data_IF_298918727424
#
_entry.id   IF_298918727424
#
_cell.length_a   1.000
_cell.length_b   1.000
_cell.length_c   1.000
_cell.angle_alpha   90.00
_cell.angle_beta   90.00
_cell.angle_gamma   90.00
#
_symmetry.space_group_name_H-M   'P 1'
#
loop_
_entity.id
_entity.type
_entity.pdbx_description
1 polymer ?
#
# COMPACT_ATOMS: atom_id res chain seq x y z
N UNK A 1 -4.09 -25.08 6.41
CA UNK A 1 -4.00 -24.37 5.40
C UNK A 1 -4.92 -22.88 5.18
N UNK A 2 -6.07 -22.93 5.63
CA UNK A 2 -6.77 -21.41 4.60
C UNK A 2 -5.87 -20.46 5.40
N UNK A 3 -5.36 -20.36 7.07
CA UNK A 3 -5.40 -19.73 7.86
C UNK A 3 -3.61 -19.05 7.63
N UNK A 4 -2.32 -19.68 6.31
CA UNK A 4 -1.81 -19.34 6.29
C UNK A 4 -1.83 -18.40 5.03
N UNK A 5 -2.93 -18.87 3.77
CA UNK A 5 -2.66 -17.48 2.71
C UNK A 5 -3.33 -16.21 3.31
N UNK A 6 -4.37 -16.64 4.63
CA UNK A 6 -4.26 -15.04 4.86
C UNK A 6 -3.70 -14.49 5.57
N UNK A 7 -2.44 -15.12 6.25
CA UNK A 7 -1.72 -14.73 7.01
C UNK A 7 -0.79 -13.45 5.98
N UNK A 8 -0.41 -14.37 4.68
CA UNK A 8 0.39 -13.84 4.01
C UNK A 8 -0.14 -13.06 2.96
N UNK A 9 -1.55 -12.62 2.92
CA UNK A 9 -1.82 -11.56 2.27
C UNK A 9 -1.60 -10.11 2.26
N UNK A 10 -1.13 -9.54 1.47
CA UNK A 10 -1.05 -8.13 1.94
C UNK A 10 -1.98 -7.16 1.79
N UNK A 11 -1.49 -6.42 2.70
CA UNK A 11 -2.10 -5.41 3.09
C UNK A 11 -1.94 -3.52 3.28
N UNK A 12 -2.81 -3.22 2.80
CA UNK A 12 -2.10 -1.55 2.68
C UNK A 12 -3.47 -0.89 3.05
N UNK A 13 -3.05 -0.12 4.35
CA UNK A 13 -3.91 1.17 5.25
C UNK A 13 -4.14 2.26 4.48
N UNK A 14 -4.98 2.81 4.19
CA UNK A 14 -4.57 4.36 3.93
C UNK A 14 -5.61 5.18 5.01
N UNK A 15 -5.17 6.28 5.81
CA UNK A 15 -5.87 6.96 6.83
C UNK A 15 -5.69 8.39 5.58
N UNK A 16 -6.85 9.07 5.24
CA UNK A 16 -7.33 9.98 4.80
C UNK A 16 -6.87 11.31 5.53
N UNK A 17 -7.18 11.28 6.66
CA UNK A 17 -6.96 12.25 7.77
C UNK A 17 -5.88 12.81 7.93
N UNK A 18 -5.10 11.70 8.45
CA UNK A 18 -3.11 11.80 8.17
C UNK A 18 -2.55 12.05 7.61
N UNK A 19 -3.31 11.80 6.33
CA UNK A 19 -2.01 11.76 5.09
C UNK A 19 -1.31 10.32 4.72
N UNK A 20 -1.78 9.20 5.90
CA UNK A 20 -0.74 8.51 6.06
C UNK A 20 -0.97 7.09 5.14
N UNK A 21 0.31 6.61 4.97
CA UNK A 21 -0.04 4.98 4.29
C UNK A 21 0.65 4.08 4.55
N UNK A 22 0.18 2.94 5.19
CA UNK A 22 0.86 1.89 5.82
C UNK A 22 0.79 0.91 5.20
N UNK A 23 2.29 0.31 4.89
CA UNK A 23 2.42 -0.86 4.24
C UNK A 23 2.84 -2.02 4.97
N UNK A 24 1.89 -2.91 4.97
CA UNK A 24 2.80 -4.20 6.27
C UNK A 24 3.50 -4.74 5.46
N UNK A 25 4.21 -5.31 6.91
CA UNK A 25 5.55 -5.62 6.71
C UNK A 25 5.47 -7.10 5.72
N UNK A 26 4.23 -7.80 5.65
CA UNK A 26 4.30 -8.60 4.54
C UNK A 26 4.37 -8.21 3.72
N UNK A 27 3.60 -7.34 2.76
CA UNK A 27 3.69 -6.71 2.02
C UNK A 27 5.12 -6.60 1.04
N UNK A 28 5.94 -5.85 1.84
CA UNK A 28 7.48 -5.81 1.50
C UNK A 28 8.25 -6.86 1.31
N UNK A 29 7.99 -8.05 2.42
CA UNK A 29 8.19 -9.03 2.25
C UNK A 29 8.12 -9.95 0.77
N UNK A 30 6.98 -9.86 0.20
CA UNK A 30 6.82 -10.36 -0.62
C UNK A 30 7.18 -9.83 -1.94
N UNK A 31 7.70 -8.70 -2.03
CA UNK A 31 8.77 -7.56 -2.89
C UNK A 31 10.06 -7.72 -2.57
N UNK A 32 10.24 -8.67 -1.68
CA UNK A 32 11.92 -9.08 -1.66
C UNK A 32 12.19 -8.14 -0.73
N UNK A 33 11.87 -7.43 0.57
CA UNK A 33 12.20 -6.72 1.30
C UNK A 33 13.17 -5.23 0.32
N UNK A 34 12.53 -4.90 -0.56
CA UNK A 34 13.47 -3.79 -1.24
C UNK A 34 13.92 -2.44 -0.06
N UNK A 35 14.68 -2.04 -0.95
CA UNK A 35 15.29 -0.27 -0.35
C UNK A 35 14.56 0.47 -0.65
N UNK A 36 13.66 0.62 -2.18
CA UNK A 36 13.03 1.44 -2.16
C UNK A 36 11.93 0.61 -2.93
N UNK A 37 11.19 1.18 -3.35
CA UNK A 37 9.46 1.03 -3.63
C UNK A 37 8.96 2.03 -4.44
N UNK A 38 8.07 1.74 -5.16
CA UNK A 38 7.24 2.79 -6.06
C UNK A 38 5.32 2.32 -5.50
N UNK A 39 4.80 3.36 -5.38
CA UNK A 39 3.58 3.52 -5.78
C UNK A 39 2.38 3.80 -6.96
N UNK A 40 1.92 2.75 -7.35
CA UNK A 40 1.50 3.88 -8.95
C UNK A 40 -0.08 3.39 -8.94
N UNK A 41 -1.22 4.72 -9.14
CA UNK A 41 -2.08 4.03 -9.04
C UNK A 41 -2.84 4.67 -10.58
N UNK A 42 -3.28 3.95 -11.06
CA UNK A 42 -4.51 3.58 -12.02
C UNK A 42 -5.59 4.08 -11.99
N UNK A 43 -6.19 5.80 -12.27
CA UNK A 43 -7.47 5.73 -12.10
C UNK A 43 -8.83 5.36 -12.75
N UNK A 44 -8.25 4.93 -13.93
CA UNK A 44 -9.41 4.03 -14.60
C UNK A 44 -9.63 2.65 -13.97
N UNK A 45 -8.69 2.11 -13.83
CA UNK A 45 -9.04 0.96 -13.06
C UNK A 45 -9.14 0.75 -11.62
N UNK A 46 -9.04 1.91 -10.95
CA UNK A 46 -9.08 2.23 -9.75
C UNK A 46 -8.28 1.32 -8.92
N UNK A 47 -7.01 1.00 -9.43
CA UNK A 47 -5.98 0.51 -8.55
C UNK A 47 -4.97 0.94 -8.18
N UNK A 48 -4.27 0.21 -7.22
CA UNK A 48 -3.34 0.98 -6.46
C UNK A 48 -1.93 -0.55 -6.81
N UNK A 49 -1.21 0.20 -7.21
CA UNK A 49 -0.28 -1.27 -7.30
C UNK A 49 1.59 -0.67 -6.48
N UNK A 50 2.16 -1.93 -5.89
CA UNK A 50 3.57 -1.31 -5.03
C UNK A 50 4.05 -2.50 -5.39
N UNK A 51 5.49 -1.99 -6.15
CA UNK A 51 6.59 -2.70 -6.76
C UNK A 51 8.23 -1.78 -6.18
N UNK A 52 8.91 -3.19 -6.03
CA UNK A 52 10.06 -2.77 -5.80
C UNK A 52 10.96 -1.75 -7.18
N UNK A 53 11.57 -0.76 -6.27
CA UNK A 53 12.13 0.49 -6.95
C UNK A 53 13.86 0.33 -6.90
N UNK A 54 13.89 1.64 -7.62
CA UNK A 54 15.29 2.00 -7.10
C UNK A 54 15.48 3.27 -6.28
N UNK A 55 16.54 3.43 -6.14
CA UNK A 55 16.41 5.22 -5.82
C UNK A 55 16.65 6.36 -6.88
N UNK A 56 17.16 6.01 -8.08
CA UNK A 56 16.85 6.64 -9.39
C UNK A 56 15.52 6.87 -9.90
N UNK A 57 14.83 5.85 -9.57
CA UNK A 57 13.30 5.67 -10.09
C UNK A 57 12.34 6.94 -9.58
N UNK A 58 11.68 7.65 -10.54
CA UNK A 58 10.66 8.87 -10.67
C UNK A 58 10.02 8.43 -8.83
N UNK A 59 9.85 9.52 -7.87
CA UNK A 59 8.85 9.11 -6.91
C UNK A 59 9.12 8.17 -6.18
N UNK A 60 10.53 6.97 -5.97
CA UNK A 60 10.87 5.85 -5.04
C UNK A 60 11.13 6.59 -3.91
N UNK A 61 10.15 5.66 -2.97
CA UNK A 61 10.23 6.19 -1.79
C UNK A 61 10.92 5.33 -0.79
N UNK A 62 11.95 5.45 0.19
CA UNK A 62 12.97 5.07 0.77
C UNK A 62 12.21 4.15 1.62
N UNK A 63 12.59 2.62 2.03
CA UNK A 63 11.86 2.34 2.88
C UNK A 63 13.12 1.81 4.08
N UNK A 64 12.66 2.41 5.04
CA UNK A 64 13.11 2.91 6.26
C UNK A 64 13.43 1.53 7.08
N UNK A 65 13.87 0.20 7.00
CA UNK A 65 13.83 -0.83 7.78
C UNK A 65 13.80 -1.16 9.28
N UNK A 66 14.94 -0.17 9.77
CA UNK A 66 15.18 0.27 11.34
C UNK A 66 13.39 -0.01 11.90
N UNK A 67 12.90 0.53 11.85
CA UNK A 67 11.57 0.64 11.83
C UNK A 67 10.23 -0.14 12.37
N UNK A 68 10.85 -1.23 11.83
CA UNK A 68 10.15 -2.82 11.63
C UNK A 68 10.90 -3.70 13.08
N UNK A 69 11.47 -2.95 13.98
CA UNK A 69 11.60 -3.28 14.90
C UNK A 69 10.91 -2.91 15.92
N UNK A 70 10.41 -1.85 15.93
CA UNK A 70 9.33 -1.60 16.92
C UNK A 70 7.76 -1.48 16.19
N UNK A 71 7.54 -1.96 15.11
CA UNK A 71 6.11 -1.83 14.57
C UNK A 71 5.75 -3.28 13.15
N UNK A 72 5.01 -3.79 12.69
CA UNK A 72 4.64 -4.34 12.38
C UNK A 72 4.21 -3.65 10.49
N UNK A 73 4.42 -2.44 10.43
CA UNK A 73 4.45 -1.78 9.00
C UNK A 73 5.33 -0.68 9.03
N UNK A 74 5.64 -0.66 7.52
CA UNK A 74 6.58 0.82 7.41
C UNK A 74 5.04 1.73 6.83
N UNK A 75 5.26 3.17 6.89
CA UNK A 75 4.34 4.37 7.99
C UNK A 75 4.94 5.24 6.31
N UNK A 76 4.11 5.79 6.06
CA UNK A 76 4.94 7.06 4.36
C UNK A 76 3.82 7.75 4.81
N UNK A 77 4.19 9.18 4.72
CA UNK A 77 3.10 10.12 4.85
C UNK A 77 3.82 10.99 3.02
N UNK A 78 2.31 10.62 2.65
CA UNK A 78 2.57 11.43 1.21
C UNK A 78 1.30 11.80 0.55
N UNK A 79 1.25 13.06 1.18
CA UNK A 79 0.04 14.19 0.88
C UNK A 79 -0.47 14.17 -0.49
N UNK A 80 0.81 13.91 -1.18
CA UNK A 80 0.06 14.51 -2.65
C UNK A 80 -0.20 12.99 -3.44
N UNK A 81 0.09 11.99 -3.30
CA UNK A 81 0.07 10.67 -3.25
C UNK A 81 -1.80 10.36 -3.01
N UNK A 82 -2.07 10.96 -1.92
CA UNK A 82 -3.25 10.27 -1.32
C UNK A 82 -4.18 11.49 -1.57
N UNK A 83 -3.38 13.02 -2.20
CA UNK A 83 -4.72 13.40 -2.90
C UNK A 83 -5.45 13.45 -4.26
N UNK A 84 -4.03 12.65 -5.02
CA UNK A 84 -4.40 11.81 -6.09
C UNK A 84 -5.55 10.53 -6.21
N UNK A 85 -5.34 10.33 -5.11
CA UNK A 85 -6.16 9.09 -4.31
C UNK A 85 -7.52 9.75 -4.48
N UNK A 86 -7.85 10.59 -3.67
CA UNK A 86 -8.75 11.19 -3.56
C UNK A 86 -9.65 11.81 -4.97
N UNK A 87 -9.23 12.19 -5.92
CA UNK A 87 -9.58 12.61 -7.06
C UNK A 87 -10.02 11.35 -8.17
N UNK A 88 -9.46 10.18 -7.27
CA UNK A 88 -10.66 8.57 -7.51
C UNK A 88 -12.04 8.39 -7.57
N UNK A 89 -12.69 8.34 -8.54
CA UNK A 89 -14.62 7.79 -8.29
C UNK A 89 -14.38 6.57 -7.22
N UNK A 90 -13.83 6.07 -6.40
CA UNK A 90 -14.64 4.85 -5.42
C UNK A 90 -15.42 4.95 -4.08
N UNK A 91 -15.94 5.92 -4.13
CA UNK A 91 -16.73 6.43 -2.91
C UNK A 91 -16.05 6.35 -1.85
N UNK A 92 -14.94 6.72 -1.45
CA UNK A 92 -13.98 7.06 -0.19
C UNK A 92 -14.78 8.49 0.59
N UNK A 93 -14.85 8.33 1.60
CA UNK A 93 -14.61 9.65 2.62
C UNK A 93 -13.77 10.26 3.25
N UNK A 94 -13.95 11.57 3.03
CA UNK A 94 -12.36 11.94 4.27
C UNK A 94 -12.29 11.73 5.31
N UNK A 95 -11.60 11.52 6.22
CA UNK A 95 -11.53 11.25 7.83
C UNK A 95 -11.72 9.71 8.01
N UNK A 96 -11.83 9.34 6.80
CA UNK A 96 -11.98 7.34 7.13
C UNK A 96 -10.62 6.65 7.06
N UNK A 97 -10.43 5.67 7.65
CA UNK A 97 -9.25 4.86 7.35
C UNK A 97 -9.82 3.52 6.67
N UNK A 98 -8.94 2.99 5.65
CA UNK A 98 -9.50 2.22 4.79
C UNK A 98 -8.18 1.24 4.54
N UNK A 99 -8.90 -0.15 4.72
CA UNK A 99 -7.97 -1.54 4.43
C UNK A 99 -7.90 -2.24 3.04
N UNK A 100 -7.12 -2.24 2.69
CA UNK A 100 -7.15 -3.03 0.99
C UNK A 100 -6.00 -4.08 1.15
N UNK A 101 -6.72 -5.19 0.79
CA UNK A 101 -6.27 -6.33 0.50
C UNK A 101 -5.98 -6.90 -1.10
N UNK A 102 -4.66 -6.79 -1.14
CA UNK A 102 -4.12 -7.11 -2.16
C UNK A 102 -3.41 -8.50 -2.80
N UNK A 103 -3.09 -8.58 -3.94
CA UNK A 103 -2.95 -9.56 -5.00
C UNK A 103 -1.42 -9.48 -5.33
N UNK A 104 -0.29 -10.74 -4.89
CA UNK A 104 0.89 -10.65 -5.28
C UNK A 104 0.58 -11.07 -6.99
N UNK A 105 1.16 -10.34 -7.77
CA UNK A 105 1.60 -10.74 -9.47
C UNK A 105 2.88 -10.90 -9.45
N UNK A 106 2.90 -12.11 -9.37
CA UNK A 106 4.82 -12.41 -9.44
C UNK A 106 5.10 -11.92 -10.67
N UNK A 107 4.74 -12.26 -12.12
CA UNK A 107 5.11 -11.77 -12.85
C UNK A 107 5.55 -10.37 -13.52
N UNK A 108 4.82 -10.18 -12.45
CA UNK A 108 5.06 -8.21 -13.12
C UNK A 108 5.62 -8.09 -12.14
N UNK A 109 6.09 -8.50 -11.20
CA UNK A 109 6.72 -8.12 -9.47
C UNK A 109 5.91 -7.24 -9.07
N UNK A 110 4.87 -7.22 -8.78
CA UNK A 110 3.58 -6.03 -8.49
C UNK A 110 2.41 -6.81 -7.50
N UNK A 111 2.23 -5.85 -6.74
CA UNK A 111 0.97 -6.36 -5.83
C UNK A 111 0.61 -5.21 -5.99
N UNK A 112 -0.84 -5.39 -6.08
CA UNK A 112 -1.97 -4.71 -6.56
C UNK A 112 -3.09 -4.92 -5.46
N UNK A 113 -3.59 -3.71 -5.46
CA UNK A 113 -5.16 -3.85 -4.65
C UNK A 113 -5.93 -2.71 -5.21
N UNK A 114 -7.38 -3.18 -5.03
CA UNK A 114 -8.32 -2.60 -5.91
C UNK A 114 -8.88 -1.43 -4.47
N UNK A 115 -8.74 -0.22 -5.11
CA UNK A 115 -9.67 0.92 -4.32
C UNK A 115 -11.23 0.50 -4.01
N UNK A 116 -11.97 0.07 -5.00
CA UNK A 116 -12.75 -0.45 -4.90
C UNK A 116 -13.53 -1.82 -4.04
N UNK A 117 -12.56 -2.43 -3.62
CA UNK A 117 -13.16 -3.60 -2.42
C UNK A 117 -11.94 -3.46 -1.22
N UNK A 118 -12.43 -2.29 -0.46
CA UNK A 118 -12.41 -1.91 1.05
C UNK A 118 -12.81 -1.96 1.85
N UNK A 119 -12.27 -2.62 3.32
CA UNK A 119 -12.89 -2.61 4.62
C UNK A 119 -12.28 -1.36 5.20
N UNK A 120 -13.49 -0.39 5.42
CA UNK A 120 -12.79 0.22 6.86
C UNK A 120 -12.29 0.20 7.80
N UNK A 121 -11.81 0.43 8.63
CA UNK A 121 -10.74 0.35 9.64
C UNK A 121 -11.97 0.96 11.05
N UNK A 122 -11.98 0.10 11.96
CA UNK A 122 -12.56 0.52 12.69
C UNK A 122 -12.27 1.73 13.93
N UNK A 123 -10.72 1.99 13.52
CA UNK A 123 -10.12 2.95 14.45
C UNK A 123 -10.96 4.21 14.66
#
# INVERSE_FOLDING_TARGET
MMSRENLCQPILSIDLKKSLIRIHRNTLRLLGDPDYIQLLINPNSKMIAIKAGDKRDYLAHKVKKYRFETGYSYELYCKDLLQTMMTVDCGWEYGNIFRLYGQFNSKAGVIQFSMLETSPSMQ
#
